data_IF_057275886356
#
_entry.id   IF_057275886356
#
_cell.length_a   1.000
_cell.length_b   1.000
_cell.length_c   1.000
_cell.angle_alpha   90.00
_cell.angle_beta   90.00
_cell.angle_gamma   90.00
#
_symmetry.space_group_name_H-M   'P 1'
#
loop_
_entity.id
_entity.type
_entity.pdbx_description
1 polymer ?
#
# COMPACT_ATOMS: atom_id res chain seq x y z
N UNK A 1 -30.37 14.22 6.80
CA UNK A 1 -29.91 14.90 6.32
C UNK A 1 -28.92 14.05 5.15
N UNK A 2 -28.68 14.07 3.98
CA UNK A 2 -28.26 13.31 3.08
C UNK A 2 -26.99 14.49 2.94
N UNK A 3 -25.50 13.70 3.20
CA UNK A 3 -23.82 14.43 3.06
C UNK A 3 -23.93 14.76 1.82
N UNK A 4 -23.55 15.99 1.50
CA UNK A 4 -23.20 15.81 0.25
C UNK A 4 -21.94 15.32 -0.30
N UNK A 5 -21.70 14.83 -1.31
CA UNK A 5 -20.42 14.53 -1.96
C UNK A 5 -19.01 15.01 -1.87
N UNK A 6 -18.14 14.42 -1.24
CA UNK A 6 -16.42 15.50 -1.53
C UNK A 6 -16.27 15.43 -3.13
N UNK A 7 -16.19 16.56 -3.72
CA UNK A 7 -15.67 16.57 -4.86
C UNK A 7 -13.96 16.78 -5.27
N UNK A 8 -13.32 16.48 -5.81
CA UNK A 8 -11.87 16.70 -6.05
C UNK A 8 -11.31 16.54 -7.71
N UNK A 9 -10.84 18.15 -7.98
CA UNK A 9 -10.90 18.28 -9.30
C UNK A 9 -9.45 18.00 -9.49
N UNK A 10 -9.17 17.71 -10.82
CA UNK A 10 -7.63 17.26 -11.18
C UNK A 10 -7.37 18.39 -12.50
N UNK A 11 -6.52 18.83 -12.76
CA UNK A 11 -6.56 19.57 -13.92
C UNK A 11 -5.27 19.19 -14.34
N UNK A 12 -5.22 18.05 -15.41
CA UNK A 12 -4.12 17.54 -16.42
C UNK A 12 -3.70 18.53 -17.39
N UNK A 13 -2.59 19.47 -17.22
CA UNK A 13 -1.98 20.24 -17.85
C UNK A 13 -1.27 19.93 -19.38
N UNK A 14 -0.06 19.30 -18.95
CA UNK A 14 0.79 19.04 -19.93
C UNK A 14 1.32 17.51 -19.63
N UNK A 15 2.35 17.30 -20.56
CA UNK A 15 3.53 16.04 -20.10
C UNK A 15 4.52 16.06 -21.13
N UNK A 16 5.41 16.74 -20.55
CA UNK A 16 6.98 17.11 -21.12
C UNK A 16 8.21 16.01 -21.18
N UNK A 17 8.45 15.77 -22.31
CA UNK A 17 9.88 14.97 -22.56
C UNK A 17 10.42 14.48 -23.73
N UNK A 18 11.49 14.46 -23.58
CA UNK A 18 12.35 14.58 -25.06
C UNK A 18 12.23 12.85 -25.94
N UNK A 19 11.73 12.38 -25.49
CA UNK A 19 11.27 10.81 -26.20
C UNK A 19 10.06 10.55 -26.74
N UNK A 20 9.26 11.54 -26.31
CA UNK A 20 7.47 11.84 -27.14
C UNK A 20 8.12 11.93 -28.68
N UNK A 21 7.29 11.11 -29.35
CA UNK A 21 6.78 11.56 -30.66
C UNK A 21 8.17 10.91 -31.81
N UNK A 22 8.70 10.25 -31.75
CA UNK A 22 9.49 9.64 -33.07
C UNK A 22 8.28 8.53 -33.99
N UNK A 23 7.22 8.24 -33.98
CA UNK A 23 6.28 7.99 -34.93
C UNK A 23 4.98 8.57 -34.86
N UNK A 24 3.96 8.40 -35.50
CA UNK A 24 2.70 8.55 -36.46
C UNK A 24 1.72 8.03 -34.98
N UNK A 25 2.07 7.98 -34.04
CA UNK A 25 1.48 7.53 -32.75
C UNK A 25 0.84 8.15 -31.97
N UNK A 26 -1.00 7.91 -31.21
CA UNK A 26 -1.53 8.79 -30.39
C UNK A 26 -1.67 8.92 -29.27
N UNK A 27 -1.19 9.29 -27.99
CA UNK A 27 -1.06 9.56 -26.92
C UNK A 27 -2.01 9.55 -26.06
N UNK A 28 -2.79 9.13 -25.10
CA UNK A 28 -3.94 9.79 -24.40
C UNK A 28 -3.11 9.69 -22.80
N UNK A 29 -3.96 10.21 -22.06
CA UNK A 29 -3.62 10.09 -20.36
C UNK A 29 -4.69 9.74 -19.78
N UNK A 30 -4.21 8.51 -18.44
CA UNK A 30 -5.08 8.01 -17.89
C UNK A 30 -5.34 8.09 -15.96
N UNK A 31 -6.15 8.87 -15.94
CA UNK A 31 -6.36 8.98 -14.33
C UNK A 31 -6.73 7.87 -13.87
N UNK A 32 -6.25 6.90 -12.02
CA UNK A 32 -7.13 5.76 -11.93
C UNK A 32 -6.84 6.07 -10.15
N UNK A 33 -7.93 5.84 -9.39
CA UNK A 33 -7.80 5.79 -8.30
C UNK A 33 -8.57 4.25 -7.60
N UNK A 34 -8.31 4.11 -6.69
CA UNK A 34 -8.35 2.28 -6.22
C UNK A 34 -8.98 1.23 -7.15
N UNK A 35 -7.54 1.00 -8.33
CA UNK A 35 -8.03 0.13 -8.90
C UNK A 35 -9.20 0.60 -10.10
N UNK A 36 -9.97 1.92 -10.55
CA UNK A 36 -10.53 2.70 -11.17
C UNK A 36 -10.16 3.54 -11.72
N UNK A 37 -10.63 3.27 -12.97
CA UNK A 37 -10.06 4.54 -14.18
C UNK A 37 -11.43 5.60 -14.08
N UNK A 38 -10.56 6.90 -13.37
CA UNK A 38 -11.85 8.06 -13.21
C UNK A 38 -12.03 8.55 -14.76
N UNK A 39 -11.37 8.85 -15.69
CA UNK A 39 -11.46 8.87 -17.08
C UNK A 39 -9.87 8.83 -18.11
N UNK A 40 -10.06 9.12 -19.10
CA UNK A 40 -8.92 8.97 -19.83
C UNK A 40 -9.41 10.64 -20.73
N UNK A 41 -8.17 11.22 -21.12
CA UNK A 41 -7.92 12.24 -21.99
C UNK A 41 -8.22 11.88 -23.36
N UNK A 42 -9.09 12.66 -24.53
CA UNK A 42 -8.79 12.41 -25.59
C UNK A 42 -7.28 12.22 -26.42
N UNK A 43 -7.46 11.52 -27.44
CA UNK A 43 -6.09 11.36 -27.83
C UNK A 43 -5.08 12.55 -28.83
N UNK A 44 -4.39 12.64 -28.64
CA UNK A 44 -3.46 13.15 -29.25
C UNK A 44 -2.74 13.13 -30.14
N UNK A 45 -2.08 13.52 -31.34
CA UNK A 45 -1.12 13.21 -32.52
C UNK A 45 0.24 14.10 -32.08
N UNK A 46 1.10 12.95 -31.64
CA UNK A 46 2.86 13.72 -31.12
C UNK A 46 3.77 13.86 -32.79
N UNK A 47 3.37 14.84 -33.15
CA UNK A 47 4.58 15.23 -34.15
C UNK A 47 5.40 15.84 -33.92
N UNK A 48 6.59 15.32 -33.39
CA UNK A 48 7.80 16.02 -33.18
C UNK A 48 7.61 16.78 -31.70
N UNK A 49 6.97 16.58 -31.08
CA UNK A 49 6.39 17.75 -29.98
C UNK A 49 6.98 16.85 -28.67
N UNK A 50 8.05 17.87 -28.10
CA UNK A 50 8.51 17.37 -26.63
C UNK A 50 7.78 17.82 -25.51
N UNK A 51 6.25 18.09 -25.71
CA UNK A 51 4.99 18.43 -25.01
C UNK A 51 4.00 18.47 -25.20
N UNK A 52 2.81 17.38 -24.89
CA UNK A 52 1.77 17.37 -25.13
C UNK A 52 1.01 18.11 -24.18
N UNK A 53 0.02 18.33 -25.01
CA UNK A 53 -0.73 19.55 -24.07
C UNK A 53 -2.08 18.87 -23.96
N UNK A 54 -3.03 18.38 -22.81
CA UNK A 54 -3.61 17.67 -22.50
C UNK A 54 -4.79 18.77 -22.03
N UNK A 55 -4.87 19.83 -21.37
CA UNK A 55 -5.91 21.04 -20.66
C UNK A 55 -7.21 20.01 -20.39
N UNK A 56 -7.43 18.68 -19.86
CA UNK A 56 -7.97 18.32 -19.26
C UNK A 56 -8.62 17.95 -17.76
N UNK A 57 -9.82 18.08 -17.51
CA UNK A 57 -10.26 18.15 -16.46
C UNK A 57 -11.00 16.73 -15.73
N UNK A 58 -10.42 16.15 -14.98
CA UNK A 58 -11.37 15.24 -14.54
C UNK A 58 -11.83 15.69 -12.80
N UNK A 59 -12.71 15.13 -12.65
CA UNK A 59 -13.78 15.01 -11.36
C UNK A 59 -13.67 13.88 -10.71
N UNK A 60 -13.67 13.72 -9.70
CA UNK A 60 -14.19 12.51 -8.54
C UNK A 60 -14.83 13.09 -7.85
N UNK A 61 -15.93 12.07 -7.44
CA UNK A 61 -17.14 12.23 -6.22
C UNK A 61 -16.57 10.95 -5.52
N UNK A 62 -16.32 12.03 -4.02
CA UNK A 62 -16.17 10.86 -3.21
C UNK A 62 -17.40 10.88 -2.50
N UNK A 63 -18.09 9.32 -2.26
CA UNK A 63 -19.32 8.87 -1.84
C UNK A 63 -18.82 8.32 -0.86
N UNK A 64 -19.23 8.07 0.54
CA UNK A 64 -19.09 7.22 1.48
C UNK A 64 -18.91 8.03 3.09
N UNK A 65 -18.45 7.13 3.78
CA UNK A 65 -18.06 7.11 5.33
C UNK A 65 -16.36 8.12 5.05
N UNK A 66 -16.73 9.32 5.95
CA UNK A 66 -15.70 10.06 5.74
C UNK A 66 -14.13 9.24 6.35
N UNK A 67 -13.99 8.76 7.09
CA UNK A 67 -13.24 8.03 7.82
C UNK A 67 -12.71 6.73 7.16
N UNK A 68 -13.29 6.26 6.05
CA UNK A 68 -13.35 5.34 5.00
C UNK A 68 -12.66 6.03 3.69
N UNK A 69 -12.95 6.98 3.50
CA UNK A 69 -12.68 7.95 2.25
C UNK A 69 -11.20 8.85 2.65
N UNK A 70 -10.73 8.79 3.72
CA UNK A 70 -9.39 9.51 4.43
C UNK A 70 -8.27 8.44 4.47
N UNK A 71 -8.92 7.32 4.85
CA UNK A 71 -7.67 6.07 5.21
C UNK A 71 -7.73 5.84 3.66
N UNK A 72 -8.61 5.62 3.02
CA UNK A 72 -8.05 5.25 1.08
C UNK A 72 -6.99 6.21 0.48
N UNK A 73 -7.90 7.60 0.86
CA UNK A 73 -6.91 8.28 0.27
C UNK A 73 -5.41 8.70 0.88
N UNK A 74 -5.13 8.33 1.91
CA UNK A 74 -3.74 8.47 2.86
C UNK A 74 -3.14 7.26 2.15
N UNK A 75 -3.41 5.81 1.80
CA UNK A 75 -2.93 4.59 1.98
C UNK A 75 -2.67 4.10 0.73
N UNK A 76 -3.87 4.91 -0.14
CA UNK A 76 -3.47 4.85 -1.63
C UNK A 76 -3.49 5.43 -2.67
N UNK A 77 -2.29 5.37 -3.55
CA UNK A 77 -2.19 6.88 -3.87
C UNK A 77 -2.89 7.09 -5.62
N UNK A 78 -3.18 7.95 -6.08
CA UNK A 78 -3.66 8.19 -7.59
C UNK A 78 -2.52 7.95 -8.25
N UNK A 79 -3.32 7.38 -9.62
CA UNK A 79 -1.85 6.99 -10.60
C UNK A 79 -2.11 8.07 -11.96
N UNK A 80 -1.58 7.98 -12.52
CA UNK A 80 -1.77 9.03 -13.91
C UNK A 80 -0.63 8.16 -14.71
N UNK A 81 -1.27 7.75 -15.86
CA UNK A 81 -0.37 6.57 -17.07
C UNK A 81 -1.00 7.41 -18.64
N UNK A 82 0.05 7.75 -19.08
CA UNK A 82 0.59 7.72 -20.35
C UNK A 82 0.36 6.72 -21.11
N UNK A 83 -0.49 6.25 -21.60
CA UNK A 83 -0.66 5.52 -23.19
C UNK A 83 -0.23 6.00 -24.29
N UNK A 84 0.13 4.98 -25.40
CA UNK A 84 0.34 5.11 -26.74
C UNK A 84 -1.05 3.91 -27.17
N UNK A 85 -1.41 4.85 -28.70
CA UNK A 85 -1.93 4.07 -29.70
C UNK A 85 -1.52 4.04 -30.84
N UNK A 86 -1.16 3.01 -31.25
CA UNK A 86 -0.71 2.58 -32.48
C UNK A 86 -1.63 2.32 -33.49
N UNK A 87 -1.31 3.30 -34.56
CA UNK A 87 -2.04 2.83 -36.23
C UNK A 87 -2.79 1.93 -36.32
N UNK A 88 -4.01 1.78 -36.81
CA UNK A 88 -4.56 0.28 -37.45
C UNK A 88 -3.96 -0.08 -38.61
N UNK A 89 -2.96 -0.96 -38.48
CA UNK A 89 -2.90 -1.81 -39.44
C UNK A 89 -4.32 -2.74 -39.86
N UNK A 90 -4.46 -2.64 -41.63
CA UNK A 90 -5.70 -3.31 -41.73
C UNK A 90 -6.00 -4.65 -41.59
N UNK A 91 -5.45 -5.24 -40.74
CA UNK A 91 -4.91 -6.62 -40.76
C UNK A 91 -5.20 -7.51 -39.34
N UNK A 92 -4.86 -6.95 -38.20
CA UNK A 92 -4.77 -6.87 -36.78
C UNK A 92 -6.16 -6.25 -36.36
N UNK A 93 -6.99 -7.02 -35.47
CA UNK A 93 -7.60 -7.01 -34.57
C UNK A 93 -7.47 -5.67 -33.21
N UNK A 94 -8.17 -4.91 -32.70
CA UNK A 94 -7.44 -3.80 -31.71
C UNK A 94 -7.25 -3.95 -30.60
N UNK A 95 -5.59 -3.20 -30.94
CA UNK A 95 -4.71 -3.80 -30.06
C UNK A 95 -4.81 -2.58 -28.62
N UNK A 96 -5.25 -3.48 -27.57
CA UNK A 96 -5.16 -2.56 -26.20
C UNK A 96 -3.96 -1.54 -26.22
N UNK A 97 -4.77 -0.72 -25.91
CA UNK A 97 -3.29 1.33 -25.58
C UNK A 97 -2.28 0.60 -25.05
N UNK A 98 -1.36 0.66 -24.91
CA UNK A 98 -0.24 0.39 -24.47
C UNK A 98 0.38 1.40 -23.70
N UNK A 99 0.44 1.10 -21.84
CA UNK A 99 0.86 2.44 -21.12
C UNK A 99 2.55 2.83 -21.50
N UNK A 100 2.95 3.81 -21.37
CA UNK A 100 4.17 3.79 -21.90
C UNK A 100 5.29 4.02 -20.13
N UNK A 101 4.02 5.26 -19.55
CA UNK A 101 4.76 5.93 -18.33
C UNK A 101 4.19 6.13 -17.28
N UNK A 102 4.34 5.78 -16.10
CA UNK A 102 3.10 6.21 -14.78
C UNK A 102 3.63 6.89 -13.90
N UNK A 103 2.96 8.10 -13.16
CA UNK A 103 3.13 8.77 -11.90
C UNK A 103 2.03 8.28 -11.16
N UNK A 104 2.86 8.34 -9.73
CA UNK A 104 1.96 8.36 -8.78
C UNK A 104 2.14 9.28 -7.42
N UNK A 105 0.90 9.62 -6.77
CA UNK A 105 0.73 10.91 -6.04
C UNK A 105 -0.16 11.13 -5.19
N UNK A 106 -0.30 11.46 -3.85
CA UNK A 106 -1.15 11.64 -2.98
C UNK A 106 -1.52 12.84 -2.73
N UNK A 107 -2.54 13.17 -2.04
CA UNK A 107 -3.60 14.50 -1.81
C UNK A 107 -3.42 14.51 -0.37
N UNK A 108 -2.77 13.67 0.19
CA UNK A 108 -3.19 13.87 2.12
C UNK A 108 -3.41 14.86 2.53
N UNK A 109 -2.28 16.20 1.63
CA UNK A 109 -2.04 17.47 2.20
C UNK A 109 -3.30 18.29 2.10
N UNK A 110 -4.04 17.96 0.66
CA UNK A 110 -5.45 18.91 0.34
C UNK A 110 -6.37 18.41 1.24
N UNK A 111 -6.41 17.19 1.76
CA UNK A 111 -7.51 16.68 2.57
C UNK A 111 -7.53 17.60 3.79
N UNK A 112 -6.89 17.76 4.17
CA UNK A 112 -6.20 17.99 5.60
C UNK A 112 -6.51 19.86 5.64
N UNK A 113 -6.10 20.18 4.75
CA UNK A 113 -5.99 21.66 4.54
C UNK A 113 -6.82 22.18 3.65
N UNK A 114 -7.89 22.86 4.37
CA UNK A 114 -9.13 23.52 3.83
C UNK A 114 -8.84 24.08 2.33
N UNK A 115 -9.31 24.60 1.14
CA UNK A 115 -9.51 25.27 0.23
C UNK A 115 -7.63 25.45 -0.37
N UNK A 116 -6.82 24.51 -0.94
CA UNK A 116 -6.16 24.67 -1.33
C UNK A 116 -6.48 24.10 -2.74
N UNK A 117 -5.43 24.55 -3.84
CA UNK A 117 -5.40 23.68 -5.31
C UNK A 117 -3.73 23.74 -5.02
N UNK A 118 -3.34 22.85 -5.90
CA UNK A 118 -1.91 22.62 -5.33
C UNK A 118 -1.30 21.97 -6.87
N UNK A 119 -0.54 22.84 -7.57
CA UNK A 119 0.21 22.56 -8.26
C UNK A 119 1.28 21.30 -8.37
N UNK A 120 1.08 20.26 -8.93
CA UNK A 120 2.35 19.42 -8.95
C UNK A 120 3.07 18.99 -10.35
N UNK A 121 4.31 18.81 -10.10
CA UNK A 121 5.14 18.30 -11.11
C UNK A 121 5.38 17.33 -10.85
N UNK A 122 5.61 15.93 -11.29
CA UNK A 122 5.39 14.26 -11.00
C UNK A 122 6.65 13.77 -12.11
N UNK A 123 7.74 13.20 -11.87
CA UNK A 123 8.36 12.55 -12.83
C UNK A 123 7.74 11.07 -13.01
N UNK A 124 7.27 10.98 -14.37
CA UNK A 124 6.89 9.66 -14.88
C UNK A 124 8.07 8.67 -14.90
N UNK A 125 7.73 7.28 -14.47
CA UNK A 125 8.50 6.46 -14.96
C UNK A 125 7.71 5.52 -15.82
N UNK A 126 8.80 4.57 -16.73
CA UNK A 126 8.24 3.48 -17.61
C UNK A 126 7.88 2.30 -16.83
N UNK A 127 7.22 1.45 -17.25
CA UNK A 127 7.00 -0.03 -16.94
C UNK A 127 8.09 -0.58 -17.32
N UNK A 128 8.63 -1.74 -16.13
CA UNK A 128 9.67 -2.50 -16.06
C UNK A 128 9.36 -3.64 -17.21
N UNK A 129 10.00 -3.80 -17.91
CA UNK A 129 10.67 -4.81 -19.03
C UNK A 129 9.94 -3.91 -20.55
N UNK A 130 9.99 -2.24 -20.01
CA UNK A 130 9.37 -1.95 -21.50
C UNK A 130 10.54 -0.93 -22.24
N UNK A 131 10.24 -1.10 -23.51
CA UNK A 131 11.67 -0.16 -24.31
C UNK A 131 12.01 0.32 -24.05
N UNK A 132 11.69 1.32 -23.30
CA UNK A 132 11.95 2.56 -22.64
C UNK A 132 12.74 2.95 -21.25
N UNK A 133 12.52 1.55 -20.77
CA UNK A 133 13.11 1.54 -19.73
C UNK A 133 14.81 1.36 -19.81
N UNK A 134 15.54 1.21 -20.61
CA UNK A 134 16.57 1.60 -20.65
C UNK A 134 17.35 2.66 -21.28
N UNK A 135 16.37 3.97 -21.33
CA UNK A 135 16.96 5.70 -21.18
C UNK A 135 17.31 5.85 -20.09
N UNK A 136 18.10 6.42 -19.95
CA UNK A 136 19.04 7.33 -18.71
C UNK A 136 18.01 8.48 -18.10
N UNK A 137 16.81 8.23 -17.77
CA UNK A 137 16.54 9.29 -16.97
C UNK A 137 16.59 9.85 -15.86
N UNK A 138 17.70 9.62 -15.48
CA UNK A 138 18.48 10.80 -14.69
C UNK A 138 19.10 12.81 -15.78
N UNK A 139 19.23 11.97 -17.21
CA UNK A 139 19.51 13.18 -17.68
C UNK A 139 18.52 13.58 -18.89
N UNK A 140 17.18 12.78 -18.95
CA UNK A 140 16.24 13.94 -19.30
C UNK A 140 14.80 12.89 -18.93
N UNK A 141 14.33 13.51 -17.82
CA UNK A 141 13.09 13.07 -17.31
C UNK A 141 11.71 13.58 -17.68
N UNK A 142 10.98 12.73 -17.88
CA UNK A 142 9.08 12.90 -18.35
C UNK A 142 8.82 13.32 -17.07
N UNK A 143 8.09 14.36 -17.48
CA UNK A 143 7.33 15.17 -16.75
C UNK A 143 6.05 15.59 -16.65
N UNK A 144 5.30 15.28 -15.85
CA UNK A 144 4.21 15.81 -15.68
C UNK A 144 3.64 16.60 -14.93
N UNK A 145 2.74 17.91 -15.21
CA UNK A 145 2.24 19.01 -14.70
C UNK A 145 0.61 18.86 -14.56
N UNK A 146 0.32 19.11 -13.06
CA UNK A 146 -1.13 18.72 -13.29
C UNK A 146 -1.69 20.22 -11.92
N UNK A 147 -3.07 20.42 -11.90
CA UNK A 147 -3.26 20.74 -10.47
C UNK A 147 -4.58 19.68 -10.32
N UNK A 148 -4.69 20.44 -8.55
CA UNK A 148 -5.16 18.96 -8.02
C UNK A 148 -6.26 20.74 -7.23
N UNK A 149 -7.46 20.72 -6.65
CA UNK A 149 -8.21 20.91 -6.51
C UNK A 149 -9.54 20.37 -5.50
N UNK A 150 -9.45 20.74 -4.18
CA UNK A 150 -10.39 19.89 -3.30
C UNK A 150 -11.35 20.89 -2.70
N UNK A 151 -12.36 21.74 -2.93
CA UNK A 151 -13.01 22.38 -2.81
C UNK A 151 -13.67 22.36 -1.60
N UNK A 152 -14.29 21.09 -1.27
CA UNK A 152 -14.72 20.85 0.28
C UNK A 152 -14.27 20.39 1.19
N UNK A 153 -13.78 20.38 2.51
CA UNK A 153 -13.17 19.85 3.47
C UNK A 153 -14.24 18.35 3.00
N UNK A 154 -12.94 17.11 3.76
CA UNK A 154 -13.54 16.11 4.09
C UNK A 154 -14.68 15.86 5.38
N UNK A 155 -14.26 16.36 5.95
CA UNK A 155 -14.59 16.58 7.89
C UNK A 155 -14.18 18.22 8.43
N UNK A 156 -14.84 18.39 9.50
CA UNK A 156 -14.45 19.58 10.29
C UNK A 156 -13.29 19.58 10.54
N UNK A 157 -12.56 20.98 10.49
CA UNK A 157 -11.26 21.15 10.58
C UNK A 157 -10.44 20.91 11.53
N UNK A 158 -11.67 21.22 12.96
CA UNK A 158 -11.15 20.84 14.65
C UNK A 158 -10.97 19.43 14.45
N UNK A 159 -11.98 18.07 13.81
CA UNK A 159 -11.42 17.42 14.10
C UNK A 159 -10.19 16.97 13.39
N UNK A 160 -10.01 17.46 11.73
CA UNK A 160 -8.85 16.90 11.22
C UNK A 160 -7.30 17.65 12.08
N UNK A 161 -7.68 18.62 12.56
CA UNK A 161 -6.56 19.01 13.51
C UNK A 161 -6.29 18.24 15.13
N UNK A 162 -7.44 18.19 15.33
CA UNK A 162 -7.20 16.91 16.40
C UNK A 162 -6.69 15.58 15.99
N UNK A 163 -6.85 15.25 14.95
CA UNK A 163 -6.66 14.03 14.16
C UNK A 163 -5.19 13.45 14.42
N UNK A 164 -4.50 12.53 13.56
CA UNK A 164 -3.66 12.07 13.38
C UNK A 164 -3.48 11.27 12.12
N UNK A 165 -1.86 11.06 11.01
CA UNK A 165 -1.55 10.17 10.16
C UNK A 165 -0.66 9.15 11.26
N UNK A 166 -1.16 7.77 11.07
CA UNK A 166 -0.12 6.91 11.54
C UNK A 166 0.44 6.20 10.90
N UNK A 167 1.65 5.90 10.55
CA UNK A 167 2.29 5.13 9.67
C UNK A 167 3.34 4.11 10.45
N UNK A 168 3.06 3.01 9.42
CA UNK A 168 3.90 1.71 10.10
C UNK A 168 4.41 1.46 8.80
N UNK A 169 5.86 1.05 8.84
CA UNK A 169 6.84 0.62 7.99
C UNK A 169 7.65 -0.31 8.32
N UNK A 170 7.17 -1.25 7.43
CA UNK A 170 8.07 -2.57 7.39
C UNK A 170 9.35 -2.72 6.61
N UNK A 171 10.66 -2.64 6.77
CA UNK A 171 11.51 -2.54 6.33
C UNK A 171 12.42 -3.71 5.69
N UNK A 172 12.67 -4.54 6.67
CA UNK A 172 13.60 -6.01 6.20
C UNK A 172 13.94 -6.21 7.27
N UNK A 173 14.09 -7.63 6.75
CA UNK A 173 14.47 -8.97 7.99
C UNK A 173 15.19 -9.58 7.52
N UNK A 174 16.52 -9.47 8.34
CA UNK A 174 18.15 -9.76 8.69
C UNK A 174 18.28 -11.58 8.75
N UNK A 175 19.11 -11.93 8.01
CA UNK A 175 19.33 -12.81 8.60
C UNK A 175 18.28 -13.90 8.68
N UNK A 176 18.08 -14.24 7.72
CA UNK A 176 16.19 -14.96 7.53
C UNK A 176 16.91 -16.34 7.85
N UNK A 177 15.90 -17.08 8.67
CA UNK A 177 16.43 -18.89 8.39
C UNK A 177 16.29 -19.15 7.31
N UNK A 178 17.81 -20.31 7.13
CA UNK A 178 17.35 -20.60 5.90
C UNK A 178 16.12 -21.67 4.98
N UNK A 179 15.14 -22.10 6.10
CA UNK A 179 14.11 -22.55 5.79
C UNK A 179 13.33 -21.94 4.67
N UNK A 180 13.73 -20.04 5.60
CA UNK A 180 12.59 -19.03 4.48
C UNK A 180 12.95 -18.80 2.67
N UNK A 181 14.07 -19.11 3.43
CA UNK A 181 15.36 -18.77 1.90
C UNK A 181 15.19 -19.92 0.88
N UNK A 182 15.47 -20.75 1.08
CA UNK A 182 15.61 -22.25 0.59
C UNK A 182 14.23 -22.90 -0.24
N UNK A 183 12.96 -22.40 0.43
CA UNK A 183 12.12 -23.33 0.25
C UNK A 183 11.68 -22.80 -1.57
N UNK A 184 11.56 -23.58 -2.19
CA UNK A 184 11.80 -23.77 -3.70
C UNK A 184 9.45 -23.19 -4.27
N UNK A 185 9.36 -22.92 -3.31
CA UNK A 185 7.80 -22.66 -3.17
C UNK A 185 7.62 -21.12 -3.59
N UNK A 186 6.79 -20.88 -4.59
CA UNK A 186 6.02 -19.48 -4.57
C UNK A 186 5.46 -18.40 -3.50
N UNK A 187 5.61 -19.66 -2.35
CA UNK A 187 5.20 -18.50 -1.22
C UNK A 187 5.10 -16.90 -0.87
N UNK A 188 4.10 -16.50 -0.75
CA UNK A 188 4.04 -15.24 -0.20
C UNK A 188 4.59 -14.76 1.15
N UNK A 189 5.70 -14.09 1.24
CA UNK A 189 6.18 -13.53 3.01
C UNK A 189 5.19 -12.09 3.05
N UNK A 190 4.97 -12.81 4.09
CA UNK A 190 3.75 -11.27 4.55
C UNK A 190 4.60 -10.50 6.11
N UNK A 191 4.34 -9.89 6.25
CA UNK A 191 4.07 -9.15 7.80
C UNK A 191 2.74 -8.54 8.14
N UNK A 192 2.19 -8.63 9.60
CA UNK A 192 1.20 -8.66 10.17
C UNK A 192 0.61 -8.02 11.40
N UNK A 193 0.23 -7.29 11.18
CA UNK A 193 -0.17 -6.74 13.43
C UNK A 193 -1.41 -6.44 13.71
N UNK A 194 -1.82 -6.27 14.58
CA UNK A 194 -3.26 -6.06 15.02
C UNK A 194 -3.26 -4.69 14.64
N UNK A 195 -4.08 -3.89 14.32
CA UNK A 195 -4.44 -2.82 14.35
C UNK A 195 -5.79 -1.94 13.90
N UNK A 196 -6.40 -1.07 14.49
CA UNK A 196 -7.35 -0.76 14.15
C UNK A 196 -7.66 0.88 14.06
N UNK A 197 -8.39 1.74 13.43
CA UNK A 197 -8.30 3.22 12.70
C UNK A 197 -9.47 3.23 13.79
N UNK A 198 -10.40 2.64 13.98
CA UNK A 198 -11.93 2.85 14.57
C UNK A 198 -12.28 2.42 16.16
N UNK A 199 -12.31 2.97 17.05
CA UNK A 199 -12.83 1.95 18.32
C UNK A 199 -13.47 1.27 18.10
N UNK A 200 -13.28 0.11 18.63
CA UNK A 200 -14.09 -1.21 18.68
C UNK A 200 -14.38 -2.09 17.77
N UNK A 201 -13.40 -1.90 16.50
CA UNK A 201 -13.19 -2.78 15.41
C UNK A 201 -11.99 -3.11 15.49
N UNK A 202 -11.88 -4.46 15.34
CA UNK A 202 -10.99 -5.70 15.00
C UNK A 202 -10.36 -5.35 13.76
N UNK A 203 -9.42 -4.87 13.13
CA UNK A 203 -8.51 -4.86 11.87
C UNK A 203 -7.11 -5.52 12.27
N UNK A 204 -6.61 -5.88 10.85
CA UNK A 204 -5.36 -6.16 11.29
C UNK A 204 -4.69 -5.88 9.87
N UNK A 205 -3.56 -4.85 9.99
CA UNK A 205 -2.62 -4.34 9.07
C UNK A 205 -1.65 -5.84 8.37
N UNK A 206 -1.47 -5.47 7.15
CA UNK A 206 -1.10 -6.57 5.87
C UNK A 206 0.15 -5.71 5.10
N UNK A 207 1.48 -6.15 5.03
CA UNK A 207 2.70 -6.11 4.58
C UNK A 207 2.86 -7.24 3.72
N UNK A 208 2.36 -7.18 2.34
CA UNK A 208 2.51 -8.45 1.73
C UNK A 208 3.89 -8.63 0.65
N UNK A 209 4.23 -9.58 0.32
CA UNK A 209 5.28 -9.69 -1.04
C UNK A 209 6.66 -9.06 -0.41
N UNK A 210 7.16 -9.48 0.63
CA UNK A 210 8.38 -9.70 0.93
C UNK A 210 9.42 -10.07 -0.55
N UNK A 211 10.34 -9.40 -0.66
CA UNK A 211 11.09 -9.85 -1.66
C UNK A 211 12.70 -10.42 -1.54
N UNK A 212 13.23 -11.59 -1.79
CA UNK A 212 14.72 -12.09 -1.54
C UNK A 212 15.34 -11.54 -2.05
N UNK A 213 16.66 -10.90 -1.39
CA UNK A 213 17.34 -10.09 -1.92
C UNK A 213 19.19 -10.35 -1.64
N UNK A 214 19.91 -11.31 -2.19
CA UNK A 214 21.14 -11.19 -2.46
C UNK A 214 21.87 -10.12 -1.64
N UNK A 215 23.05 -10.23 -1.77
CA UNK A 215 24.10 -9.10 -1.41
C UNK A 215 24.55 -8.13 -2.65
N UNK A 216 24.47 -9.16 -4.02
CA UNK A 216 24.55 -8.56 -4.85
C UNK A 216 23.94 -7.81 -5.76
N UNK A 217 22.95 -7.56 -5.06
CA UNK A 217 20.93 -6.98 -5.22
C UNK A 217 21.58 -5.67 -5.65
N UNK A 218 21.14 -4.78 -6.35
CA UNK A 218 20.98 -3.25 -6.51
C UNK A 218 19.44 -3.27 -5.88
N UNK A 219 19.59 -2.79 -4.41
CA UNK A 219 18.37 -2.18 -3.72
C UNK A 219 18.09 -1.11 -3.71
N UNK A 220 16.51 -0.49 -4.48
CA UNK A 220 16.31 0.62 -4.25
C UNK A 220 15.87 1.26 -2.78
N UNK A 221 16.38 2.30 -2.20
CA UNK A 221 16.35 2.74 -1.45
C UNK A 221 14.90 3.79 -0.70
N UNK A 222 14.08 3.60 -1.75
CA UNK A 222 12.64 4.08 -2.10
C UNK A 222 11.71 3.49 -1.19
N UNK A 223 10.83 3.68 -0.29
CA UNK A 223 9.67 3.14 0.73
C UNK A 223 8.36 2.86 -0.68
N UNK A 224 7.75 1.77 -0.65
CA UNK A 224 6.90 1.41 -1.59
C UNK A 224 5.46 1.27 -0.86
N UNK A 225 4.35 1.85 -1.90
CA UNK A 225 3.13 1.67 -1.09
C UNK A 225 2.92 0.28 -0.46
N UNK A 226 1.58 0.18 -0.06
CA UNK A 226 1.51 -0.96 1.02
C UNK A 226 0.39 -1.74 -0.25
N UNK A 227 -0.57 -1.03 -0.60
CA UNK A 227 -1.66 -1.09 -1.81
C UNK A 227 -1.41 -1.96 -3.09
N UNK A 228 -1.75 -2.97 -3.39
CA UNK A 228 -1.37 -3.62 -4.97
C UNK A 228 -1.56 -2.89 -5.72
N UNK A 229 -0.81 -2.20 -6.76
CA UNK A 229 -0.92 -1.37 -7.68
C UNK A 229 -0.46 -2.45 -8.81
N UNK A 230 -1.49 -3.23 -8.98
CA UNK A 230 -1.32 -4.73 -10.35
C UNK A 230 -1.00 -3.56 -11.66
N UNK A 231 -1.69 -2.42 -11.66
CA UNK A 231 -1.36 -1.63 -13.00
C UNK A 231 -0.11 -1.09 -13.30
N UNK A 232 0.39 -0.60 -11.91
CA UNK A 232 2.35 -0.23 -12.14
C UNK A 232 2.71 -1.33 -11.67
N UNK A 233 3.73 -1.79 -12.68
CA UNK A 233 4.86 -2.38 -12.34
C UNK A 233 6.32 -1.53 -12.57
N UNK A 234 6.40 -0.59 -12.13
CA UNK A 234 7.16 0.32 -12.10
C UNK A 234 7.79 0.96 -11.23
N UNK A 235 8.68 1.85 -10.89
CA UNK A 235 9.36 2.80 -10.25
C UNK A 235 8.15 3.69 -9.80
N UNK A 236 7.11 4.19 -10.25
CA UNK A 236 5.87 4.27 -9.58
C UNK A 236 5.41 3.90 -8.66
N UNK A 237 5.87 3.05 -8.53
CA UNK A 237 5.43 2.26 -7.42
C UNK A 237 5.72 2.21 -5.76
N UNK A 238 7.06 3.19 -5.71
CA UNK A 238 7.59 4.00 -5.24
C UNK A 238 6.74 5.57 -4.62
N UNK A 239 7.07 5.93 -3.31
CA UNK A 239 6.67 6.66 -2.60
C UNK A 239 7.42 7.95 -3.28
N UNK A 240 6.72 9.00 -3.67
CA UNK A 240 8.03 10.00 -3.73
C UNK A 240 8.69 10.67 -2.52
N UNK A 241 9.71 10.72 -2.31
CA UNK A 241 10.07 11.57 -1.77
C UNK A 241 10.54 10.88 0.07
N UNK A 242 10.13 9.22 -0.29
CA UNK A 242 10.58 8.63 1.36
C UNK A 242 11.53 7.51 1.15
N UNK A 243 12.44 7.87 1.97
CA UNK A 243 13.73 6.86 1.95
C UNK A 243 13.60 5.92 2.84
N UNK A 244 13.88 4.83 2.81
CA UNK A 244 14.27 4.05 3.51
C UNK A 244 15.77 4.62 4.50
N UNK A 245 15.52 5.07 5.88
CA UNK A 245 16.93 5.49 6.91
C UNK A 245 17.65 4.54 6.45
N UNK A 246 19.26 5.09 6.14
CA UNK A 246 20.56 4.77 6.18
C UNK A 246 20.46 3.37 7.53
N UNK A 247 20.80 2.18 6.80
CA UNK A 247 21.00 0.94 8.32
C UNK A 247 22.36 1.48 9.03
N UNK A 248 23.40 2.45 8.48
CA UNK A 248 24.05 2.94 9.54
C UNK A 248 23.77 3.87 10.77
N UNK A 249 22.93 4.21 10.59
CA UNK A 249 22.70 5.11 11.75
C UNK A 249 21.60 4.35 12.82
N UNK A 250 22.11 4.10 13.70
CA UNK A 250 21.31 3.34 15.14
C UNK A 250 21.27 4.56 16.02
N UNK A 251 21.44 5.70 15.78
CA UNK A 251 21.62 6.85 16.95
C UNK A 251 19.97 6.74 17.48
N UNK A 252 18.86 6.88 16.29
CA UNK A 252 17.39 6.98 16.31
C UNK A 252 16.83 5.51 16.49
N UNK A 253 17.65 4.43 16.60
CA UNK A 253 17.02 3.05 16.13
C UNK A 253 16.56 2.59 18.39
N UNK A 254 15.50 2.18 18.33
CA UNK A 254 14.82 1.66 19.16
C UNK A 254 14.97 -0.02 19.27
N UNK A 255 14.54 -0.78 20.46
CA UNK A 255 14.50 -2.14 20.06
C UNK A 255 15.96 -3.19 20.59
N UNK A 256 16.12 -4.10 20.60
CA UNK A 256 17.28 -5.22 21.13
C UNK A 256 18.23 -4.76 20.38
N UNK A 257 18.30 -5.00 19.34
CA UNK A 257 20.03 -4.66 18.76
C UNK A 257 20.67 -3.56 18.74
N UNK A 258 21.16 -2.61 19.57
CA UNK A 258 21.87 -1.03 20.10
C UNK A 258 22.90 -1.73 20.41
N UNK A 259 23.69 -2.85 21.16
CA UNK A 259 25.16 -3.12 21.01
C UNK A 259 26.14 -3.01 19.35
N UNK A 260 27.34 -2.72 20.22
CA UNK A 260 28.65 -2.69 18.94
C UNK A 260 28.18 -4.10 18.31
N UNK A 261 28.15 -5.34 19.21
CA UNK A 261 28.42 -7.02 18.33
C UNK A 261 27.41 -6.78 17.29
N UNK A 262 25.93 -6.30 17.63
CA UNK A 262 24.84 -6.21 16.51
C UNK A 262 25.20 -5.06 15.28
N UNK A 263 26.00 -4.31 15.77
CA UNK A 263 26.33 -3.03 14.25
C UNK A 263 27.49 -4.08 13.26
N UNK A 264 28.12 -4.97 14.14
CA UNK A 264 28.76 -6.16 13.22
C UNK A 264 28.32 -7.21 12.27
N UNK A 265 27.42 -7.93 13.06
CA UNK A 265 26.41 -8.71 12.52
C UNK A 265 25.20 -7.87 11.71
N UNK A 266 25.25 -6.78 11.60
CA UNK A 266 24.15 -6.10 10.80
C UNK A 266 24.61 -5.72 9.22
N UNK A 267 25.88 -5.25 9.50
CA UNK A 267 27.42 -5.07 8.47
C UNK A 267 27.49 -6.32 7.84
N UNK A 268 28.10 -7.58 8.70
CA UNK A 268 27.56 -8.78 7.67
C UNK A 268 26.46 -9.38 6.91
N UNK A 269 25.34 -8.84 8.00
CA UNK A 269 24.06 -9.39 7.49
C UNK A 269 24.08 -8.76 5.57
N UNK A 270 24.02 -7.40 5.57
CA UNK A 270 24.25 -6.38 4.76
C UNK A 270 25.05 -6.90 3.41
N UNK A 271 26.50 -7.12 3.93
CA UNK A 271 27.04 -7.25 2.88
C UNK A 271 27.53 -8.86 2.58
N UNK A 272 26.95 -9.79 3.12
CA UNK A 272 27.06 -11.68 2.75
C UNK A 272 25.47 -12.41 2.89
N UNK A 273 24.72 -12.45 3.47
CA UNK A 273 23.63 -12.82 3.81
C UNK A 273 22.28 -12.22 3.31
N UNK A 274 22.05 -13.38 2.95
CA UNK A 274 20.37 -12.85 2.35
C UNK A 274 19.67 -12.26 3.16
N UNK A 275 18.04 -11.39 2.38
CA UNK A 275 17.63 -10.53 3.37
C UNK A 275 16.19 -10.72 3.11
N UNK A 276 15.28 -10.36 3.66
CA UNK A 276 14.00 -10.03 2.95
C UNK A 276 13.74 -8.72 2.98
N UNK A 277 13.27 -8.17 1.45
CA UNK A 277 12.62 -6.58 1.93
C UNK A 277 11.21 -6.38 1.74
N UNK A 278 10.80 -5.82 2.54
CA UNK A 278 9.15 -4.91 1.73
C UNK A 278 9.64 -3.56 1.52
N UNK A 279 10.13 -2.49 2.38
CA UNK A 279 10.33 -1.43 2.64
C UNK A 279 9.24 -1.05 2.15
N UNK A 280 8.21 -1.31 2.98
CA UNK A 280 6.45 -1.16 2.93
C UNK A 280 5.97 0.03 3.89
N UNK A 281 5.49 1.04 3.46
CA UNK A 281 4.71 1.40 4.31
C UNK A 281 3.89 2.15 3.96
N UNK A 282 2.51 1.62 5.36
CA UNK A 282 1.18 1.51 5.41
C UNK A 282 0.71 2.60 6.50
N UNK A 283 -0.18 3.51 5.34
CA UNK A 283 -0.08 5.39 6.58
C UNK A 283 -1.67 4.70 6.98
N UNK A 284 -2.23 5.60 8.10
CA UNK A 284 -3.97 5.23 8.65
C UNK A 284 -4.58 7.12 8.67
N UNK A 285 -5.71 6.79 9.37
CA UNK A 285 -6.13 8.23 9.39
C UNK A 285 -6.22 8.04 10.99
N UNK A 286 -6.12 8.35 12.30
CA UNK A 286 -6.75 8.24 13.34
C UNK A 286 -7.53 9.56 13.90
N UNK A 287 -9.02 9.46 13.51
CA UNK A 287 -9.61 10.45 14.41
C UNK A 287 -9.24 10.52 16.20
N UNK A 288 -9.57 11.67 16.75
CA UNK A 288 -8.99 12.12 17.87
C UNK A 288 -9.22 10.75 19.10
N UNK A 289 -11.01 10.10 18.52
CA UNK A 289 -11.33 9.29 19.54
C UNK A 289 -10.08 8.09 19.34
N UNK A 290 -10.09 7.73 18.82
CA UNK A 290 -9.08 6.32 17.73
C UNK A 290 -7.62 6.64 18.59
N UNK A 291 -7.53 7.73 18.67
CA UNK A 291 -6.03 8.55 18.80
C UNK A 291 -5.68 8.08 20.62
N UNK A 292 -6.61 8.92 21.00
CA UNK A 292 -6.78 8.66 22.27
C UNK A 292 -6.77 7.00 23.44
N UNK A 293 -7.72 6.09 22.29
CA UNK A 293 -8.18 5.06 22.44
C UNK A 293 -6.35 4.39 22.29
N UNK A 294 -5.79 4.27 21.32
CA UNK A 294 -4.81 4.01 21.02
C UNK A 294 -3.53 3.89 22.34
N UNK A 295 -3.49 5.46 22.60
CA UNK A 295 -2.78 6.23 23.79
C UNK A 295 -3.14 5.51 24.82
N UNK A 296 -4.36 5.16 25.26
CA UNK A 296 -5.08 4.32 26.22
C UNK A 296 -4.40 3.06 26.54
N UNK A 297 -4.21 2.49 25.13
CA UNK A 297 -4.06 0.80 24.92
C UNK A 297 -2.49 0.95 25.02
N UNK A 298 -1.56 1.38 24.55
CA UNK A 298 -0.42 1.60 24.63
C UNK A 298 -0.15 1.58 26.08
N UNK A 299 -0.45 2.22 27.09
CA UNK A 299 -0.22 3.02 28.58
C UNK A 299 -0.58 1.58 29.60
N UNK A 300 -1.43 0.55 28.89
CA UNK A 300 -1.96 -0.56 29.37
C UNK A 300 -1.40 -2.03 29.01
N UNK A 301 -1.23 -2.22 27.61
CA UNK A 301 -0.29 -2.52 26.93
C UNK A 301 0.30 -2.23 25.87
N UNK A 302 1.74 -1.92 26.05
CA UNK A 302 2.70 -1.57 25.22
C UNK A 302 3.15 -2.03 24.04
N UNK A 303 2.94 -4.20 24.23
CA UNK A 303 3.72 -4.48 23.48
C UNK A 303 3.18 -4.92 22.49
N UNK A 304 3.18 -4.68 21.24
CA UNK A 304 2.27 -4.64 19.74
C UNK A 304 3.16 -6.13 19.13
N UNK A 305 2.60 -7.03 18.79
CA UNK A 305 3.32 -8.18 18.13
C UNK A 305 3.22 -8.03 16.52
N UNK A 306 4.21 -8.12 15.95
CA UNK A 306 4.24 -8.18 14.31
C UNK A 306 4.75 -9.81 14.05
N UNK A 307 3.60 -10.14 13.05
CA UNK A 307 3.87 -11.46 12.78
C UNK A 307 4.30 -11.41 11.55
N UNK A 308 5.17 -12.33 11.72
CA UNK A 308 5.76 -12.71 9.96
C UNK A 308 5.49 -14.04 9.36
N UNK A 309 5.12 -14.49 8.62
CA UNK A 309 4.61 -15.85 7.58
C UNK A 309 4.69 -16.09 6.31
N UNK A 310 4.97 -17.17 5.95
CA UNK A 310 5.61 -17.54 4.96
C UNK A 310 4.25 -18.56 4.35
N UNK A 311 3.75 -17.77 3.78
CA UNK A 311 2.34 -18.80 3.04
C UNK A 311 2.96 -20.02 1.86
N UNK A 312 2.25 -20.60 2.07
CA UNK A 312 2.05 -21.49 0.40
C UNK A 312 1.42 -21.23 -0.35
N UNK A 313 1.31 -21.12 -1.41
CA UNK A 313 0.23 -20.97 -2.74
C UNK A 313 -0.28 -22.37 -3.15
N UNK A 314 -1.43 -22.74 -3.26
CA UNK A 314 -1.78 -24.23 -3.83
C UNK A 314 -1.67 -23.97 -5.27
N UNK A 315 -0.80 -24.88 -5.48
CA UNK A 315 -0.34 -25.02 -7.27
C UNK A 315 -1.42 -25.39 -7.85
N UNK A 316 -2.84 -25.98 -7.38
CA UNK A 316 -3.86 -26.75 -8.47
C UNK A 316 -4.97 -26.10 -7.75
N UNK A 317 -5.61 -25.04 -8.06
CA UNK A 317 -7.01 -25.02 -7.73
C UNK A 317 -8.35 -25.81 -8.17
N UNK A 318 -8.41 -27.44 -8.25
CA UNK A 318 -9.26 -28.02 -8.27
C UNK A 318 -9.78 -29.08 -7.49
N UNK A 319 -9.44 -28.99 -6.06
CA UNK A 319 -9.89 -29.74 -5.06
C UNK A 319 -10.71 -28.50 -4.07
N UNK A 320 -11.96 -28.33 -3.81
CA UNK A 320 -12.50 -27.98 -2.77
C UNK A 320 -12.02 -28.84 -1.74
N UNK A 321 -10.64 -28.51 -0.55
CA UNK A 321 -11.08 -28.42 0.70
C UNK A 321 -10.74 -27.21 1.27
N UNK A 322 -11.92 -26.62 1.87
CA UNK A 322 -11.33 -25.60 3.04
C UNK A 322 -10.57 -26.42 4.15
N UNK A 323 -10.04 -25.79 4.69
CA UNK A 323 -9.55 -25.62 6.09
C UNK A 323 -7.55 -26.12 5.88
N UNK A 324 -7.03 -25.37 6.23
CA UNK A 324 -5.86 -25.06 6.95
C UNK A 324 -4.94 -24.13 5.45
N UNK A 325 -4.34 -23.14 6.25
CA UNK A 325 -3.27 -22.31 5.63
C UNK A 325 -2.29 -22.92 6.18
N UNK A 326 -1.39 -23.63 5.47
CA UNK A 326 -0.21 -24.40 5.31
C UNK A 326 1.00 -23.41 5.90
N UNK A 327 1.50 -23.09 6.92
CA UNK A 327 2.12 -22.08 6.97
C UNK A 327 3.74 -22.78 7.51
N UNK A 328 4.37 -22.05 6.35
CA UNK A 328 5.94 -22.92 6.10
C UNK A 328 7.06 -22.29 7.36
N UNK A 329 6.46 -20.75 7.96
CA UNK A 329 7.00 -20.19 8.58
C UNK A 329 6.38 -19.32 9.75
N UNK A 330 6.27 -19.10 11.07
CA UNK A 330 5.49 -18.19 11.98
C UNK A 330 6.67 -17.69 13.02
N UNK A 331 6.64 -16.42 12.54
CA UNK A 331 7.72 -15.85 13.84
C UNK A 331 6.92 -14.33 14.11
N UNK A 332 7.26 -13.91 15.48
CA UNK A 332 6.75 -13.03 15.73
C UNK A 332 7.66 -12.23 16.30
N UNK A 333 7.45 -10.69 16.13
CA UNK A 333 8.14 -9.30 16.80
C UNK A 333 7.72 -8.77 17.95
N UNK A 334 8.41 -8.78 18.83
CA UNK A 334 7.24 -7.82 19.86
C UNK A 334 8.00 -6.32 20.45
N UNK A 335 7.07 -5.31 19.79
CA UNK A 335 7.73 -3.96 19.72
C UNK A 335 7.43 -3.36 20.86
N UNK A 336 7.67 -2.57 21.75
CA UNK A 336 7.61 -1.77 22.70
C UNK A 336 7.27 -0.50 21.97
N UNK A 337 5.83 -0.14 22.30
CA UNK A 337 5.55 0.97 21.71
C UNK A 337 5.47 1.66 23.04
N UNK A 338 5.89 2.19 24.30
CA UNK A 338 5.74 2.84 25.68
C UNK A 338 6.81 4.22 25.25
N UNK A 339 7.44 4.38 23.82
CA UNK A 339 7.94 5.97 23.70
C UNK A 339 7.04 6.51 22.98
N UNK A 340 6.30 5.75 22.60
CA UNK A 340 5.58 7.36 21.58
C UNK A 340 4.30 8.03 22.48
N UNK A 341 4.48 7.62 24.03
CA UNK A 341 3.76 8.05 24.71
C UNK A 341 4.71 9.28 25.37
N UNK A 342 6.03 9.22 24.98
CA UNK A 342 6.76 10.24 25.94
C UNK A 342 6.28 11.99 24.75
N UNK A 343 5.97 12.92 25.83
CA UNK A 343 6.34 14.14 24.74
C UNK A 343 7.45 14.30 23.85
N UNK A 344 6.80 14.90 22.72
CA UNK A 344 7.88 15.15 21.79
C UNK A 344 8.58 14.45 20.78
N UNK A 345 7.80 12.74 21.64
CA UNK A 345 8.60 11.60 20.31
C UNK A 345 7.34 11.56 19.47
N UNK A 346 8.04 11.44 18.33
CA UNK A 346 7.06 11.51 16.97
C UNK A 346 7.20 10.01 16.18
N UNK A 347 7.97 9.50 16.38
CA UNK A 347 8.33 7.75 15.54
C UNK A 347 8.80 6.92 16.63
N UNK A 348 8.67 5.80 16.14
CA UNK A 348 9.28 4.50 16.70
C UNK A 348 9.80 3.88 15.53
N UNK A 349 11.30 3.49 15.73
CA UNK A 349 12.42 2.72 14.58
C UNK A 349 13.11 2.34 15.33
N UNK A 350 13.19 0.74 15.18
CA UNK A 350 14.00 0.15 15.42
C UNK A 350 13.97 -1.84 14.98
N UNK A 351 15.26 -2.07 15.27
CA UNK A 351 15.52 -3.63 15.16
C UNK A 351 14.67 -4.31 16.25
N UNK A 352 13.99 -5.62 16.09
CA UNK A 352 13.69 -5.93 17.21
C UNK A 352 14.16 -7.91 16.76
N UNK A 353 13.82 -8.46 17.62
CA UNK A 353 14.29 -9.75 17.90
C UNK A 353 12.90 -10.77 17.13
N UNK A 354 13.40 -11.54 16.04
CA UNK A 354 12.32 -12.17 15.77
C UNK A 354 12.39 -13.80 16.70
N UNK A 355 10.89 -13.69 17.18
CA UNK A 355 11.09 -15.66 17.89
C UNK A 355 10.17 -16.67 17.40
N UNK A 356 10.29 -18.26 17.21
CA UNK A 356 9.06 -18.73 16.52
C UNK A 356 8.18 -18.48 17.65
N UNK A 357 7.09 -18.34 16.55
CA UNK A 357 5.34 -18.52 17.33
C UNK A 357 5.21 -19.33 18.35
N UNK A 358 5.46 -19.59 19.61
CA UNK A 358 4.27 -19.92 20.47
C UNK A 358 2.92 -19.45 20.75
N UNK A 359 2.36 -20.21 20.96
CA UNK A 359 0.75 -19.86 21.23
C UNK A 359 0.82 -19.32 23.02
N UNK A 360 1.45 -19.99 23.69
CA UNK A 360 1.84 -19.49 25.26
C UNK A 360 2.42 -18.32 25.54
N UNK A 361 3.91 -17.42 24.89
CA UNK A 361 4.14 -16.68 24.98
C UNK A 361 3.42 -15.58 24.16
N UNK A 362 3.15 -15.66 22.86
CA UNK A 362 2.01 -14.64 22.34
C UNK A 362 0.93 -14.52 23.38
N UNK A 363 0.11 -15.62 24.20
CA UNK A 363 -0.96 -15.20 24.64
C UNK A 363 0.06 -14.53 26.04
N UNK A 364 0.89 -14.87 26.87
CA UNK A 364 1.20 -14.27 27.68
C UNK A 364 2.09 -12.13 27.63
N UNK A 365 2.54 -12.50 26.30
CA UNK A 365 3.13 -10.89 25.79
C UNK A 365 2.04 -10.13 25.56
N UNK A 366 1.21 -10.68 24.99
CA UNK A 366 0.31 -9.92 24.11
C UNK A 366 -1.30 -9.66 23.80
N UNK A 367 -1.80 -10.03 25.47
CA UNK A 367 -2.73 -11.07 26.11
C UNK A 367 -3.96 -9.74 25.87
N UNK A 368 -3.75 -8.65 25.83
CA UNK A 368 -5.24 -7.79 25.21
C UNK A 368 -5.51 -7.31 24.27
N UNK A 369 -3.98 -7.68 23.23
CA UNK A 369 -4.39 -7.65 21.78
C UNK A 369 -5.09 -9.33 20.88
N UNK A 370 -4.48 -9.77 21.91
CA UNK A 370 -5.27 -11.46 21.78
C UNK A 370 -7.00 -11.02 21.62
N UNK A 371 -7.32 -11.18 22.97
CA UNK A 371 -8.89 -11.48 23.46
C UNK A 371 -9.52 -10.11 22.21
N UNK A 372 -8.72 -9.17 21.84
CA UNK A 372 -9.33 -8.18 20.89
C UNK A 372 -9.36 -8.52 19.46
N UNK A 373 -8.25 -9.97 19.50
CA UNK A 373 -8.50 -10.65 17.92
C UNK A 373 -8.34 -12.18 17.61
N UNK A 374 -8.95 -12.44 18.56
CA UNK A 374 -8.64 -14.07 18.86
C UNK A 374 -10.09 -15.07 18.14
N UNK A 375 -11.08 -14.31 17.62
CA UNK A 375 -12.27 -14.99 16.82
C UNK A 375 -12.79 -14.63 15.54
N UNK A 376 -12.21 -13.55 14.94
CA UNK A 376 -12.47 -13.09 13.56
C UNK A 376 -11.15 -12.21 12.74
N UNK A 377 -9.94 -13.45 12.63
CA UNK A 377 -9.22 -13.23 12.11
C UNK A 377 -9.60 -13.91 10.59
N UNK A 378 -10.20 -14.14 9.47
CA UNK A 378 -10.64 -14.69 8.48
C UNK A 378 -9.31 -14.39 7.65
N UNK A 379 -8.31 -15.61 7.83
CA UNK A 379 -7.51 -15.67 6.89
C UNK A 379 -7.66 -16.24 5.51
N UNK A 380 -9.20 -16.26 5.49
CA UNK A 380 -9.40 -16.16 3.61
C UNK A 380 -9.40 -14.66 3.18
N UNK A 381 -9.20 -13.56 4.65
CA UNK A 381 -8.99 -12.32 3.62
C UNK A 381 -7.48 -11.67 3.08
N UNK A 382 -6.42 -12.54 3.74
CA UNK A 382 -4.88 -12.48 3.48
C UNK A 382 -4.42 -13.41 2.47
N UNK A 383 -5.24 -14.21 1.86
CA UNK A 383 -5.62 -15.27 0.59
C UNK A 383 -5.97 -14.26 -0.44
N UNK A 384 -7.15 -12.96 -0.09
CA UNK A 384 -7.53 -12.34 -0.89
C UNK A 384 -7.20 -11.05 -0.81
N UNK A 385 -6.38 -10.48 0.20
CA UNK A 385 -5.16 -9.15 -0.25
C UNK A 385 -4.43 -9.74 -1.21
N UNK A 386 -4.14 -10.48 -1.89
CA UNK A 386 -3.30 -11.15 -3.02
C UNK A 386 -4.03 -11.03 -4.38
N UNK A 387 -5.72 -10.86 -3.87
CA UNK A 387 -6.07 -11.19 -5.30
C UNK A 387 -7.95 -10.41 -5.49
N UNK A 388 -8.07 -9.54 -3.91
CA UNK A 388 -9.26 -8.58 -3.94
C UNK A 388 -9.29 -7.57 -3.93
N UNK A 389 -8.59 -6.72 -4.42
CA UNK A 389 -8.59 -5.13 -4.89
C UNK A 389 -9.44 -4.74 -6.31
N UNK A 390 -9.75 -6.15 -6.52
CA UNK A 390 -10.41 -6.94 -8.08
C UNK A 390 -11.57 -6.80 -8.39
N UNK A 391 -12.67 -6.55 -6.80
CA UNK A 391 -13.79 -7.10 -7.31
C UNK A 391 -14.57 -6.25 -6.16
N UNK A 392 -14.83 -4.90 -5.88
CA UNK A 392 -15.63 -4.13 -5.23
C UNK A 392 -17.30 -3.40 -6.10
N UNK A 393 -17.20 -4.34 -6.76
CA UNK A 393 -18.35 -4.04 -8.09
C UNK A 393 -19.14 -5.25 -7.70
N UNK A 394 -20.87 -4.87 -6.80
CA UNK A 394 -22.15 -5.88 -7.06
C UNK A 394 -22.58 -5.40 -5.33
N UNK A 395 -23.37 -4.10 -4.95
CA UNK A 395 -24.20 -4.24 -4.34
C UNK A 395 -25.25 -5.21 -5.11
N UNK A 396 -26.20 -6.05 -4.08
CA UNK A 396 -27.50 -6.48 -4.07
C UNK A 396 -28.79 -4.98 -3.16
N UNK A 397 -29.38 -4.00 -3.86
CA UNK A 397 -30.49 -3.75 -3.33
C UNK A 397 -31.65 -4.82 -2.84
N UNK A 398 -32.91 -3.96 -2.20
CA UNK A 398 -34.11 -4.31 -2.23
C UNK A 398 -34.39 -6.02 -1.85
N UNK A 399 -35.25 -6.16 -0.61
CA UNK A 399 -36.14 -5.97 -0.70
C UNK A 399 -36.71 -7.72 -0.51
N UNK A 400 -36.87 -9.02 0.74
CA UNK A 400 -37.96 -9.51 0.55
C UNK A 400 -37.70 -10.84 1.39
N UNK A 401 -39.28 -10.23 2.60
CA UNK A 401 -39.78 -11.20 3.26
C UNK A 401 -39.08 -12.30 4.30
N UNK A 402 -39.26 -12.00 5.69
CA UNK A 402 -38.93 -13.37 6.58
C UNK A 402 -40.25 -14.33 6.20
N UNK A 403 -39.75 -15.25 6.20
CA UNK A 403 -41.07 -16.40 6.77
C UNK A 403 -40.59 -17.80 7.20
N UNK A 404 -40.59 -17.82 8.51
CA UNK A 404 -40.10 -18.83 9.10
C UNK A 404 -41.33 -20.45 8.70
N UNK A 405 -40.68 -21.51 8.27
CA UNK A 405 -41.81 -22.79 8.63
C UNK A 405 -40.50 -23.35 8.91
N UNK A 406 -39.77 -24.55 10.04
CA UNK A 406 -41.32 -25.50 10.39
C UNK A 406 -41.86 -26.76 9.77
N UNK A 407 -41.19 -27.30 10.42
CA UNK A 407 -41.28 -29.00 10.20
C UNK A 407 -39.82 -29.64 10.29
N UNK A 408 -39.51 -30.77 11.19
CA UNK A 408 -40.37 -31.44 12.05
C UNK A 408 -40.51 -33.10 11.00
N UNK A 409 -40.12 -34.29 11.67
CA UNK A 409 -40.45 -35.29 11.37
C UNK A 409 -39.35 -35.98 10.19
N UNK A 410 -38.66 -37.08 10.24
CA UNK A 410 -39.11 -38.42 11.45
C UNK A 410 -38.43 -39.45 10.70
N UNK A 411 -37.60 -40.35 11.38
CA UNK A 411 -37.62 -41.94 11.11
C UNK A 411 -37.28 -42.66 9.75
N UNK A 412 -35.88 -43.43 9.75
CA UNK A 412 -35.67 -44.64 9.58
C UNK A 412 -34.57 -45.13 10.07
#
# INVERSE_FOLDING_TARGET
MAKKPVLVHFELESIVGHTLGTEQAKFSARLEFRSKTLGETAKIDAVGETELQFNHQFTLNMEGNDNQLLDDCVNRPFIVSLLEHNAKDKKQKDMRPQTIYNATFDIVHLLIFPHNTQEMTLKMCPPVGSPYEKVDFEVSPIILKMSVCVPQTIKDQLELALGNVVRFTVESLFSPPESLVNSAGTGQLAVCLPFSNEVGTESVLNFVNGAIRFPVDKENNLKKWSTDLSSIQSNSSFIANRFVPSYKDLSCEEGDFKTEEFLDHRITSLNAKPRILWNIERRSFLPLASLQYLKSHIAKDPILPFEIYKLNLPVNAKTKKEDECLYNFHGVAYVDCTPLLYPGVKKLRGAFEVHPFMQNEYQSRASLFIQSYSNKIDWTSVQCAGRVDSLCGKYPGSWGNFSVRGRQCSSR
#
